data_IF_459025301377
#
_entry.id   IF_459025301377
#
_cell.length_a   1.000
_cell.length_b   1.000
_cell.length_c   1.000
_cell.angle_alpha   90.00
_cell.angle_beta   90.00
_cell.angle_gamma   90.00
#
_symmetry.space_group_name_H-M   'P 1'
#
loop_
_entity.id
_entity.type
_entity.pdbx_description
1 polymer ?
#
# COMPACT_ATOMS: atom_id res chain seq x y z
N UNK A 1 -17.58 -7.28 -18.25
CA UNK A 1 -15.97 -7.00 -17.79
C UNK A 1 -15.49 -5.68 -18.54
N UNK A 2 -14.90 -4.78 -18.38
CA UNK A 2 -14.36 -3.33 -19.02
C UNK A 2 -13.12 -4.25 -19.13
N UNK A 3 -12.51 -4.67 -20.20
CA UNK A 3 -11.37 -5.26 -20.38
C UNK A 3 -11.27 -6.04 -21.65
N UNK A 4 -9.70 -6.19 -22.12
CA UNK A 4 -9.35 -7.07 -22.90
C UNK A 4 -10.18 -8.92 -22.90
N UNK A 5 -10.90 -9.61 -23.53
CA UNK A 5 -11.28 -10.98 -23.77
C UNK A 5 -10.37 -11.80 -24.72
N UNK A 6 -9.85 -12.81 -24.04
CA UNK A 6 -8.85 -13.23 -25.05
C UNK A 6 -9.15 -15.11 -24.69
N UNK A 7 -9.79 -15.08 -26.06
CA UNK A 7 -11.04 -16.82 -26.04
C UNK A 7 -9.16 -17.85 -26.37
N UNK A 8 -9.09 -18.93 -25.27
CA UNK A 8 -8.26 -19.48 -25.58
C UNK A 8 -9.13 -20.98 -26.13
N UNK A 9 -7.96 -22.02 -26.81
CA UNK A 9 -8.94 -22.90 -27.71
C UNK A 9 -9.51 -23.96 -26.22
N UNK A 10 -10.33 -24.58 -27.10
CA UNK A 10 -11.34 -25.55 -25.95
C UNK A 10 -10.45 -26.81 -25.08
N UNK A 11 -9.18 -27.10 -26.08
CA UNK A 11 -8.48 -28.12 -25.80
C UNK A 11 -6.87 -27.26 -25.25
N UNK A 12 -6.80 -27.72 -24.20
CA UNK A 12 -5.27 -27.31 -23.66
C UNK A 12 -3.89 -27.54 -24.75
N UNK A 13 -3.05 -26.44 -25.39
CA UNK A 13 -2.23 -26.97 -25.86
C UNK A 13 -0.89 -27.79 -25.86
N UNK A 14 -0.54 -27.62 -24.32
CA UNK A 14 0.36 -28.32 -23.48
C UNK A 14 -0.19 -28.88 -21.89
N UNK A 15 -0.11 -30.34 -22.00
CA UNK A 15 -0.48 -31.04 -21.08
C UNK A 15 -0.20 -30.85 -19.78
N UNK A 16 0.83 -30.37 -19.30
CA UNK A 16 1.35 -29.66 -17.92
C UNK A 16 1.38 -27.98 -18.17
N UNK A 17 1.31 -27.56 -18.88
CA UNK A 17 1.38 -25.98 -19.01
C UNK A 17 1.26 -25.08 -20.48
N UNK A 18 0.18 -24.49 -20.24
CA UNK A 18 -0.16 -24.11 -21.22
C UNK A 18 0.44 -22.29 -21.23
N UNK A 19 1.29 -21.43 -21.70
CA UNK A 19 1.03 -19.69 -21.68
C UNK A 19 1.00 -18.76 -22.70
N UNK A 20 -0.03 -17.99 -22.28
CA UNK A 20 -0.70 -17.36 -22.94
C UNK A 20 0.33 -16.34 -23.18
N UNK A 21 0.84 -15.45 -24.03
CA UNK A 21 1.27 -14.13 -23.98
C UNK A 21 0.16 -13.31 -25.19
N UNK A 22 0.64 -12.48 -24.33
CA UNK A 22 -0.50 -11.20 -24.77
C UNK A 22 0.61 -9.57 -25.08
N UNK A 23 1.14 -9.61 -25.97
CA UNK A 23 1.60 -8.28 -26.99
C UNK A 23 1.23 -6.83 -27.15
N UNK A 24 0.85 -6.34 -26.22
CA UNK A 24 0.57 -4.63 -26.47
C UNK A 24 1.30 -4.03 -26.53
N UNK A 25 0.31 -2.58 -27.20
CA UNK A 25 1.15 -1.32 -27.98
C UNK A 25 1.37 -0.39 -26.53
N UNK A 26 2.32 -0.29 -26.30
CA UNK A 26 2.29 0.83 -24.75
C UNK A 26 2.41 0.40 -23.41
N UNK A 27 2.27 0.82 -22.08
CA UNK A 27 1.78 0.05 -21.01
C UNK A 27 0.43 -0.20 -20.87
N UNK A 28 0.14 -1.54 -19.87
CA UNK A 28 -1.23 -1.64 -19.85
C UNK A 28 -2.01 -0.76 -19.28
N UNK A 29 -3.32 -0.67 -19.76
CA UNK A 29 -4.19 0.30 -18.90
C UNK A 29 -4.94 -0.82 -18.46
N UNK A 30 -4.60 -0.98 -16.72
CA UNK A 30 -5.43 -1.75 -15.77
C UNK A 30 -6.01 -1.09 -15.57
N UNK A 31 -7.37 -1.30 -15.50
CA UNK A 31 -8.38 -1.17 -14.60
C UNK A 31 -8.13 -1.38 -12.91
N UNK A 32 -7.52 -0.73 -12.66
CA UNK A 32 -7.61 -0.49 -10.85
C UNK A 32 -8.92 -1.38 -10.25
N UNK A 33 -8.35 -2.71 -9.63
CA UNK A 33 -9.33 -3.54 -8.47
C UNK A 33 -9.34 -2.54 -7.66
N UNK A 34 -10.24 -1.93 -7.07
CA UNK A 34 -10.45 -1.05 -5.81
C UNK A 34 -10.01 -1.28 -4.45
N UNK A 35 -9.08 -1.18 -3.87
CA UNK A 35 -9.47 -1.96 -2.59
C UNK A 35 -10.52 -1.82 -1.54
N UNK A 36 -11.45 -2.55 -1.01
CA UNK A 36 -12.45 -2.36 -0.45
C UNK A 36 -12.61 -3.10 0.77
N UNK A 37 -13.09 -2.55 1.67
CA UNK A 37 -13.18 -3.04 3.13
C UNK A 37 -13.67 -5.18 2.68
N UNK A 38 -12.84 -5.37 3.79
CA UNK A 38 -13.00 -6.55 4.43
C UNK A 38 -14.58 -6.34 4.66
N UNK A 39 -15.01 -8.05 5.10
CA UNK A 39 -16.02 -8.14 5.57
C UNK A 39 -15.93 -7.82 7.50
N UNK A 40 -14.89 -7.76 8.18
CA UNK A 40 -14.88 -6.92 9.30
C UNK A 40 -15.26 -5.73 9.47
N UNK A 41 -14.60 -4.84 8.09
CA UNK A 41 -14.41 -3.71 7.96
C UNK A 41 -13.10 -3.22 7.47
N UNK A 42 -12.13 -4.12 7.97
CA UNK A 42 -11.08 -4.06 7.53
C UNK A 42 -10.58 -3.81 6.43
N UNK A 43 -8.91 -2.41 6.38
CA UNK A 43 -8.65 -2.42 5.05
C UNK A 43 -7.12 -2.65 4.99
N UNK A 44 -7.03 -3.31 4.02
CA UNK A 44 -5.18 -3.37 4.13
C UNK A 44 -4.81 -2.79 2.69
N UNK A 45 -3.68 -1.83 2.76
CA UNK A 45 -3.27 -1.73 1.69
C UNK A 45 -1.59 -1.81 1.81
N UNK A 46 -1.70 -2.65 0.88
CA UNK A 46 -0.26 -3.17 0.72
C UNK A 46 0.48 -2.66 -0.28
N UNK A 47 1.71 -2.73 -0.23
CA UNK A 47 3.43 -2.00 -0.79
C UNK A 47 3.06 -2.24 -2.43
N UNK A 48 2.61 -3.41 -2.66
CA UNK A 48 2.37 -3.90 -4.21
C UNK A 48 0.91 -2.75 -4.63
N UNK A 49 0.13 -2.50 -4.02
CA UNK A 49 -0.92 -1.83 -4.72
C UNK A 49 -0.90 -0.66 -4.28
N UNK A 50 0.26 0.18 -4.23
CA UNK A 50 0.70 1.85 -3.54
C UNK A 50 1.20 2.33 -5.18
N UNK A 51 0.04 3.27 -5.05
CA UNK A 51 1.08 4.71 -6.02
C UNK A 51 2.15 5.10 -5.75
N UNK A 52 2.64 5.23 -6.62
CA UNK A 52 4.26 5.67 -6.32
C UNK A 52 4.60 6.73 -6.62
N UNK A 53 5.03 8.37 -6.08
CA UNK A 53 5.64 9.36 -6.44
C UNK A 53 6.92 9.71 -6.50
N UNK A 54 7.41 9.52 -7.41
CA UNK A 54 9.03 9.88 -6.88
C UNK A 54 9.35 8.76 -7.94
N UNK A 55 11.19 8.67 -8.09
CA UNK A 55 12.04 8.46 -9.13
C UNK A 55 12.48 6.99 -8.35
N UNK A 56 12.91 7.38 -6.83
CA UNK A 56 13.75 6.76 -6.12
C UNK A 56 12.84 5.57 -5.24
N UNK A 57 12.03 5.60 -4.57
CA UNK A 57 10.99 5.38 -4.11
C UNK A 57 10.16 3.88 -4.99
N UNK A 58 10.52 3.09 -4.39
CA UNK A 58 10.01 1.42 -5.72
C UNK A 58 9.39 0.70 -4.30
N UNK A 59 8.85 -0.54 -5.21
CA UNK A 59 8.45 -2.02 -4.83
C UNK A 59 9.49 -2.53 -5.07
N UNK A 60 9.85 -3.44 -3.87
CA UNK A 60 10.82 -4.38 -3.87
C UNK A 60 10.19 -5.94 -3.74
N UNK A 61 10.48 -7.40 -4.50
CA UNK A 61 9.89 -8.13 -3.98
C UNK A 61 11.16 -9.29 -4.23
N UNK A 62 10.62 -10.27 -3.58
CA UNK A 62 12.02 -11.63 -3.21
C UNK A 62 12.92 -11.00 -1.81
N UNK A 63 13.43 -12.11 -1.16
CA UNK A 63 14.89 -12.12 -0.45
C UNK A 63 13.73 -11.66 0.95
N UNK A 64 12.51 -11.74 1.62
CA UNK A 64 11.60 -11.77 2.41
C UNK A 64 10.99 -10.09 2.10
N UNK A 65 11.42 -9.37 1.43
CA UNK A 65 10.74 -8.14 0.51
C UNK A 65 9.55 -8.40 0.12
N UNK A 66 8.41 -7.86 0.47
CA UNK A 66 6.91 -7.45 0.04
C UNK A 66 6.71 -6.01 -0.01
N UNK A 67 7.81 -4.72 0.10
CA UNK A 67 7.86 -3.28 0.49
C UNK A 67 7.72 -2.43 -0.60
N UNK A 68 7.56 -1.05 0.37
CA UNK A 68 8.45 -0.24 -0.58
C UNK A 68 9.68 0.46 -0.15
N UNK A 69 10.66 0.48 -1.02
CA UNK A 69 11.98 0.43 -0.05
C UNK A 69 12.52 1.71 -1.47
N UNK A 70 14.21 1.51 -1.21
CA UNK A 70 14.93 3.08 -1.79
C UNK A 70 14.53 3.85 -1.73
N UNK A 71 13.67 4.00 -0.34
CA UNK A 71 12.94 5.69 -0.25
C UNK A 71 13.58 6.45 0.73
N UNK A 72 14.82 7.24 0.07
CA UNK A 72 15.87 7.65 -0.03
C UNK A 72 15.11 9.53 -0.24
N UNK A 73 15.22 9.69 -1.11
CA UNK A 73 14.38 11.40 -1.26
C UNK A 73 13.04 11.43 -0.16
N UNK A 74 13.29 12.28 0.05
CA UNK A 74 12.26 13.05 1.53
C UNK A 74 11.08 14.06 0.37
N UNK A 75 11.07 14.05 -0.59
CA UNK A 75 9.97 14.52 -1.35
C UNK A 75 9.15 13.79 -1.71
N UNK A 76 9.76 12.25 -1.89
CA UNK A 76 8.69 11.25 -2.54
C UNK A 76 7.63 10.80 -1.68
N UNK A 77 6.54 10.18 -2.47
CA UNK A 77 5.46 9.39 -0.95
C UNK A 77 5.31 8.01 -2.08
N UNK A 78 4.25 7.66 -0.93
CA UNK A 78 3.36 6.40 -1.59
C UNK A 78 1.51 7.02 -1.45
N UNK A 79 1.06 6.49 -2.20
CA UNK A 79 -0.68 6.93 -1.71
C UNK A 79 -1.63 5.63 -2.45
N UNK A 80 -2.53 5.25 -1.95
CA UNK A 80 -3.72 3.86 -1.81
C UNK A 80 -4.79 4.79 -1.65
N UNK A 81 -5.49 4.40 -3.19
CA UNK A 81 -7.05 4.82 -3.28
C UNK A 81 -8.05 3.48 -2.85
N UNK A 82 -8.99 3.75 -1.71
CA UNK A 82 -9.72 2.73 -1.58
C UNK A 82 -11.23 3.31 -1.39
N UNK A 83 -11.84 2.29 -1.55
CA UNK A 83 -13.30 3.04 -1.62
C UNK A 83 -13.77 1.99 -0.02
N UNK A 84 -14.73 3.03 0.87
CA UNK A 84 -14.99 3.16 2.40
C UNK A 84 -16.57 2.95 1.97
N UNK A 85 -17.27 1.83 2.31
CA UNK A 85 -19.00 1.55 2.60
C UNK A 85 -19.46 1.54 3.85
N UNK A 86 -18.18 1.64 5.01
CA UNK A 86 -18.42 1.62 6.43
C UNK A 86 -17.99 2.63 6.85
N UNK A 87 -18.19 3.97 6.46
CA UNK A 87 -17.26 5.23 7.75
C UNK A 87 -17.17 5.28 8.92
N UNK A 88 -16.36 5.95 9.79
CA UNK A 88 -16.29 6.12 11.14
C UNK A 88 -14.47 5.96 11.16
N UNK A 89 -14.30 5.87 12.67
CA UNK A 89 -12.86 5.71 13.20
C UNK A 89 -11.87 4.79 13.04
N UNK A 90 -10.83 4.68 12.34
CA UNK A 90 -10.05 3.64 11.82
C UNK A 90 -8.39 3.77 12.90
N UNK A 91 -8.20 2.51 13.54
CA UNK A 91 -6.89 2.22 14.09
C UNK A 91 -6.23 1.92 13.10
N UNK A 92 -5.04 3.13 12.61
CA UNK A 92 -4.06 2.69 11.83
C UNK A 92 -3.21 2.34 12.20
N UNK A 93 -2.54 0.93 11.88
CA UNK A 93 -1.57 -0.26 12.06
C UNK A 93 -0.52 0.15 10.63
N UNK A 94 0.79 0.13 10.69
CA UNK A 94 1.60 -0.18 9.49
C UNK A 94 2.76 -1.22 10.03
N UNK A 95 3.24 -1.67 9.09
CA UNK A 95 4.32 -2.63 8.75
C UNK A 95 5.56 -2.28 8.28
N UNK A 96 6.96 -1.71 9.19
CA UNK A 96 7.93 -1.30 8.84
C UNK A 96 9.29 -1.48 9.01
N UNK A 97 10.30 -1.79 8.50
CA UNK A 97 11.55 -2.00 8.89
C UNK A 97 12.21 -0.62 8.28
N UNK A 98 13.78 -0.62 9.59
CA UNK A 98 14.57 0.49 9.27
C UNK A 98 15.84 0.27 9.81
N UNK A 99 16.85 1.50 9.23
CA UNK A 99 18.15 0.94 9.89
C UNK A 99 18.34 2.32 10.76
N UNK A 100 17.55 3.54 10.79
CA UNK A 100 17.52 4.99 11.58
C UNK A 100 15.95 4.57 11.81
N UNK A 101 15.68 5.91 12.87
CA UNK A 101 14.47 6.81 13.64
C UNK A 101 13.43 7.79 12.25
N UNK A 102 13.40 7.32 11.48
CA UNK A 102 13.00 8.64 10.28
C UNK A 102 11.17 8.71 10.92
N UNK A 103 11.29 10.28 10.79
CA UNK A 103 9.75 10.79 10.73
C UNK A 103 9.16 10.72 9.70
N UNK A 104 7.68 10.47 9.58
CA UNK A 104 6.81 9.89 8.44
C UNK A 104 5.21 10.75 9.16
N UNK A 105 4.42 10.89 8.14
CA UNK A 105 3.22 11.13 8.32
C UNK A 105 1.92 10.42 7.38
N UNK A 106 0.82 9.70 8.11
CA UNK A 106 -0.29 9.75 7.25
C UNK A 106 -1.35 10.35 7.19
N UNK A 107 -1.54 10.66 6.00
CA UNK A 107 -2.71 11.73 5.54
C UNK A 107 -3.79 11.03 5.40
N UNK A 108 -5.38 11.04 5.35
CA UNK A 108 -6.53 10.28 4.21
C UNK A 108 -7.44 11.72 4.66
N UNK A 109 -7.63 12.89 3.78
CA UNK A 109 -8.15 14.00 3.76
C UNK A 109 -7.80 14.69 4.84
N UNK A 110 -8.04 15.50 5.54
CA UNK A 110 -7.66 16.52 6.57
C UNK A 110 -7.61 15.86 7.72
N UNK A 111 -7.65 14.60 7.88
CA UNK A 111 -6.43 14.09 9.00
C UNK A 111 -5.33 13.56 9.23
N UNK A 112 -4.96 13.90 9.93
CA UNK A 112 -2.82 13.25 9.99
C UNK A 112 -2.53 12.64 11.16
N UNK A 113 -1.78 11.87 10.69
CA UNK A 113 -0.94 10.74 12.17
C UNK A 113 0.68 11.18 11.59
N UNK A 114 1.67 12.03 12.75
CA UNK A 114 2.75 11.68 12.39
C UNK A 114 3.17 10.71 13.17
N UNK A 115 4.48 9.97 13.04
CA UNK A 115 5.19 9.08 13.60
C UNK A 115 6.43 8.69 13.43
N UNK A 116 7.60 7.97 13.86
CA UNK A 116 8.65 7.86 14.18
C UNK A 116 8.75 6.31 13.68
N UNK A 117 9.68 5.60 12.76
CA UNK A 117 10.11 4.40 12.44
C UNK A 117 10.80 4.05 13.67
N UNK A 118 11.12 2.67 14.06
CA UNK A 118 11.70 2.25 15.19
C UNK A 118 13.04 1.89 14.33
N UNK A 119 14.20 1.53 14.85
CA UNK A 119 15.65 1.28 14.48
C UNK A 119 14.90 -0.49 14.40
N UNK A 120 15.08 -1.42 13.26
CA UNK A 120 14.57 -2.47 13.53
C UNK A 120 16.20 -3.02 13.20
N UNK A 121 17.10 -2.53 12.85
CA UNK A 121 18.34 -3.50 12.77
C UNK A 121 18.67 -4.03 11.19
N UNK A 122 17.47 -4.34 10.57
CA UNK A 122 17.74 -4.65 8.81
C UNK A 122 16.09 -4.14 8.09
N UNK A 123 16.37 -3.97 6.85
CA UNK A 123 15.02 -3.48 6.36
C UNK A 123 14.47 -4.84 5.41
N UNK A 124 14.53 -5.98 6.18
CA UNK A 124 14.04 -6.99 6.25
C UNK A 124 12.88 -7.61 7.70
N UNK A 125 13.23 -6.94 8.45
CA UNK A 125 13.34 -7.18 9.57
C UNK A 125 11.92 -6.17 10.16
N UNK A 126 10.76 -6.26 9.86
CA UNK A 126 9.54 -5.79 9.88
C UNK A 126 8.70 -6.08 10.84
N UNK A 127 8.33 -4.91 11.80
CA UNK A 127 7.50 -4.46 12.93
C UNK A 127 6.37 -4.07 13.12
N UNK A 128 5.02 -4.09 13.48
CA UNK A 128 4.53 -3.16 14.06
C UNK A 128 3.99 -2.44 14.21
N UNK A 129 3.53 -1.13 13.81
CA UNK A 129 2.98 -0.19 14.85
C UNK A 129 1.76 0.34 14.60
N UNK A 130 1.50 0.52 15.74
CA UNK A 130 0.03 1.20 15.76
C UNK A 130 0.52 2.97 15.97
N UNK A 131 -0.03 3.61 15.15
CA UNK A 131 -0.13 5.20 14.96
C UNK A 131 -1.19 5.71 15.74
N UNK A 132 -2.34 5.62 16.10
CA UNK A 132 -3.60 5.89 16.84
C UNK A 132 -4.52 5.88 15.58
N UNK A 133 -5.59 6.13 15.93
CA UNK A 133 -6.69 6.46 14.94
C UNK A 133 -6.73 7.65 14.00
N UNK A 134 -7.80 7.71 12.81
CA UNK A 134 -8.07 8.02 12.02
C UNK A 134 -9.67 8.10 11.70
N UNK A 135 -10.08 9.23 11.56
CA UNK A 135 -11.61 9.16 10.95
C UNK A 135 -12.03 9.33 9.89
N UNK A 136 -12.52 8.11 9.23
CA UNK A 136 -13.12 8.88 7.50
C UNK A 136 -14.66 8.84 7.68
N UNK A 137 -15.15 10.27 7.66
CA UNK A 137 -16.31 10.46 7.90
C UNK A 137 -17.81 10.33 7.05
N UNK A 138 -17.11 9.80 5.34
CA UNK A 138 -17.63 9.72 4.63
C UNK A 138 -17.61 8.17 3.72
N UNK A 139 -18.45 7.65 3.64
CA UNK A 139 -18.17 6.75 2.64
C UNK A 139 -18.05 6.96 1.43
N UNK A 140 -17.21 6.55 -0.20
CA UNK A 140 -16.78 6.78 -1.18
C UNK A 140 -15.26 6.26 -1.25
N UNK A 141 -14.55 6.78 -2.55
CA UNK A 141 -13.64 6.52 -2.54
C UNK A 141 -12.43 7.30 -1.80
N UNK A 142 -11.34 7.32 -1.22
CA UNK A 142 -10.81 7.77 -0.22
C UNK A 142 -9.02 7.79 -0.60
N UNK A 143 -8.14 8.92 -0.94
CA UNK A 143 -6.55 8.42 -1.21
C UNK A 143 -5.90 8.66 0.45
N UNK A 144 -5.57 7.63 0.88
CA UNK A 144 -4.27 7.99 1.89
C UNK A 144 -2.89 8.16 1.48
N UNK A 145 -1.94 8.51 2.31
CA UNK A 145 -0.59 8.93 1.57
C UNK A 145 -0.11 8.96 2.67
N UNK A 146 0.78 8.52 2.78
CA UNK A 146 2.57 8.47 3.39
C UNK A 146 3.13 9.24 2.67
N UNK A 147 3.83 10.51 3.81
CA UNK A 147 5.09 10.66 3.24
C UNK A 147 5.76 11.14 3.92
N UNK A 148 7.19 11.24 3.75
CA UNK A 148 8.52 11.91 4.60
C UNK A 148 8.15 12.92 4.91
N UNK A 149 8.62 12.91 6.41
CA UNK A 149 9.08 14.49 6.95
C UNK A 149 10.11 14.72 6.99
N UNK A 150 10.41 15.70 5.85
CA UNK A 150 12.11 15.92 5.52
C UNK A 150 12.81 16.53 6.96
N UNK A 151 12.39 17.39 8.09
CA UNK A 151 13.49 17.09 9.02
C UNK A 151 13.00 15.76 9.73
N UNK A 152 14.39 15.14 9.86
CA UNK A 152 14.16 13.79 11.33
C UNK A 152 13.72 12.70 10.15
N UNK A 153 13.80 12.66 8.72
CA UNK A 153 13.74 11.77 7.79
C UNK A 153 15.25 10.48 7.96
N UNK A 154 14.31 9.52 7.38
CA UNK A 154 15.76 8.21 7.38
C UNK A 154 15.29 7.43 6.86
N UNK A 155 15.51 6.55 5.92
CA UNK A 155 15.05 5.52 5.13
C UNK A 155 14.42 4.29 5.73
N UNK A 156 13.26 4.23 5.39
CA UNK A 156 12.21 3.27 5.92
C UNK A 156 11.97 2.34 4.63
N UNK A 157 11.90 0.89 5.03
CA UNK A 157 10.71 0.05 4.16
C UNK A 157 9.66 -0.46 4.46
N UNK A 158 8.57 0.15 4.00
CA UNK A 158 7.13 0.10 4.23
C UNK A 158 5.76 -0.78 2.97
N UNK A 159 5.81 -2.05 4.35
CA UNK A 159 5.39 -2.97 3.93
C UNK A 159 3.36 -3.34 3.71
N UNK A 160 3.34 -2.77 4.28
CA UNK A 160 1.60 -2.60 4.78
C UNK A 160 0.92 -1.81 5.54
N UNK A 161 0.07 -0.85 5.32
CA UNK A 161 -0.83 -0.33 6.25
C UNK A 161 -1.96 -0.91 6.61
N UNK A 162 -2.70 -0.98 7.73
CA UNK A 162 -3.80 -1.68 7.71
C UNK A 162 -5.02 -0.71 8.51
N UNK A 163 -5.96 -0.52 8.47
CA UNK A 163 -7.25 0.23 8.76
C UNK A 163 -8.27 -0.38 9.30
N UNK A 164 -8.27 -0.88 10.61
CA UNK A 164 -9.22 -1.61 11.79
C UNK A 164 -10.42 -0.59 12.08
N UNK A 165 -11.81 -1.18 11.91
CA UNK A 165 -12.63 0.01 12.34
C UNK A 165 -12.42 0.07 13.72
N UNK A 166 -13.02 1.09 14.52
CA UNK A 166 -13.11 0.92 16.06
C UNK A 166 -14.71 0.74 16.47
N UNK A 167 -14.78 -0.56 16.78
CA UNK A 167 -15.89 -0.45 17.10
C UNK A 167 -16.39 0.30 18.69
N UNK A 168 -17.36 0.88 17.91
CA UNK A 168 -18.40 2.29 18.95
C UNK A 168 -18.75 1.54 20.21
N UNK A 169 -17.90 1.34 21.27
CA UNK A 169 -19.04 0.82 22.64
C UNK A 169 -19.96 1.04 22.97
#
# INVERSE_FOLDING_TARGET
>A
AEGVIIEVPAEAPDAISSTVVLQIQGAPEIGATPIIQESDGTLRLMASEADLHGSEIRYESGDGKDNLGYWNNPGEFASWTFKVDRPGRFQINVEIASLGQGTFQVIAGAEKLEATAPNTGDFTKFKRLNLGMLEIANAGDVTLTVKPISEGWSPINLKSLTLRPVVAK
#
